data_IF_993692089515
#
_entry.id   IF_993692089515
#
_cell.length_a   1.000
_cell.length_b   1.000
_cell.length_c   1.000
_cell.angle_alpha   90.00
_cell.angle_beta   90.00
_cell.angle_gamma   90.00
#
_symmetry.space_group_name_H-M   'P 1'
#
loop_
_entity.id
_entity.type
_entity.pdbx_description
1 polymer ?
#
# COMPACT_ATOMS: atom_id res chain seq x y z
N UNK A 1 17.09 -11.52 -3.07
CA UNK A 1 17.30 -11.69 -4.37
C UNK A 1 18.08 -11.98 -4.94
N UNK A 2 18.43 -12.19 -5.84
CA UNK A 2 19.67 -12.90 -6.43
C UNK A 2 19.46 -12.11 -8.27
N UNK A 3 20.95 -11.99 -8.35
CA UNK A 3 21.05 -11.48 -9.78
C UNK A 3 21.22 -12.33 -11.09
N UNK A 4 21.21 -13.53 -10.87
CA UNK A 4 21.02 -15.22 -11.57
C UNK A 4 20.41 -15.99 -11.16
N UNK A 5 20.03 -16.78 -12.03
CA UNK A 5 19.39 -17.93 -11.66
C UNK A 5 19.87 -19.20 -10.89
N UNK A 6 21.28 -19.15 -11.33
CA UNK A 6 21.78 -20.03 -10.47
C UNK A 6 22.40 -19.82 -8.78
N UNK A 7 22.04 -18.21 -8.78
CA UNK A 7 22.56 -17.49 -7.55
C UNK A 7 21.28 -18.22 -7.07
N UNK A 8 20.34 -17.45 -7.24
CA UNK A 8 18.46 -18.06 -7.12
C UNK A 8 18.29 -19.43 -6.27
N UNK A 9 19.65 -20.35 -7.03
CA UNK A 9 18.60 -21.80 -7.28
C UNK A 9 19.72 -22.08 -5.70
N UNK A 10 20.84 -21.37 -5.39
CA UNK A 10 22.01 -21.86 -4.65
C UNK A 10 21.28 -21.33 -3.25
N UNK A 11 20.85 -19.87 -3.22
CA UNK A 11 19.98 -19.24 -2.08
C UNK A 11 18.64 -20.36 -1.73
N UNK A 12 18.31 -20.61 -2.47
CA UNK A 12 16.53 -21.38 -2.34
C UNK A 12 17.22 -22.92 -2.16
N UNK A 13 18.48 -23.49 -2.22
CA UNK A 13 18.34 -24.84 -1.64
C UNK A 13 19.41 -24.63 0.01
N UNK A 14 19.94 -23.69 0.31
CA UNK A 14 20.42 -23.13 1.34
C UNK A 14 19.28 -23.24 2.69
N UNK A 15 18.27 -22.84 1.93
CA UNK A 15 17.04 -21.96 2.63
C UNK A 15 16.98 -23.39 2.89
N UNK A 16 16.32 -24.39 2.04
CA UNK A 16 15.72 -25.74 1.98
C UNK A 16 16.52 -26.37 3.43
N UNK A 17 17.91 -26.08 3.20
CA UNK A 17 18.37 -27.31 4.02
C UNK A 17 18.32 -26.73 4.83
N UNK A 18 18.54 -25.24 5.63
CA UNK A 18 18.27 -24.73 6.97
C UNK A 18 17.10 -24.95 7.73
N UNK A 19 15.81 -24.87 6.94
CA UNK A 19 14.63 -24.79 6.89
C UNK A 19 14.14 -26.34 7.71
N UNK A 20 15.10 -27.22 6.80
CA UNK A 20 15.01 -28.60 7.64
C UNK A 20 15.43 -28.97 8.43
N UNK A 21 16.68 -28.67 8.89
CA UNK A 21 17.30 -28.56 10.57
C UNK A 21 16.69 -28.09 11.60
N UNK A 22 15.76 -27.27 11.39
CA UNK A 22 14.59 -26.49 12.48
C UNK A 22 13.09 -27.51 11.98
N UNK A 23 13.19 -28.15 11.47
CA UNK A 23 11.38 -29.24 11.27
C UNK A 23 10.67 -28.61 10.21
N UNK A 24 11.20 -27.73 9.73
CA UNK A 24 10.31 -27.11 8.86
C UNK A 24 10.53 -27.36 7.16
N UNK A 25 9.57 -27.83 6.45
CA UNK A 25 9.62 -28.50 5.13
C UNK A 25 9.18 -27.32 3.88
N UNK A 26 9.82 -26.40 2.90
CA UNK A 26 9.67 -25.54 2.14
C UNK A 26 8.11 -26.40 1.41
N UNK A 27 7.15 -25.41 1.62
CA UNK A 27 6.06 -25.56 0.68
C UNK A 27 6.01 -24.89 -1.06
N UNK A 28 6.31 -26.19 -1.86
CA UNK A 28 6.71 -25.54 -3.29
C UNK A 28 5.67 -25.45 -4.11
N UNK A 29 4.20 -25.97 -3.79
CA UNK A 29 3.11 -24.95 -3.98
C UNK A 29 2.88 -23.61 -4.07
N UNK A 30 3.31 -23.40 -2.78
CA UNK A 30 3.19 -21.86 -2.71
C UNK A 30 4.26 -21.18 -2.46
N UNK A 31 5.44 -21.42 -2.99
CA UNK A 31 7.00 -20.83 -3.81
C UNK A 31 6.94 -20.77 -4.74
N UNK A 32 6.82 -19.22 -4.84
CA UNK A 32 6.52 -18.40 -6.46
C UNK A 32 7.87 -17.72 -6.83
N UNK A 33 8.42 -17.72 -8.14
CA UNK A 33 8.98 -17.11 -8.91
C UNK A 33 8.68 -16.09 -9.35
N UNK A 34 9.73 -14.57 -8.87
CA UNK A 34 9.41 -13.46 -9.91
C UNK A 34 10.39 -12.67 -10.10
N UNK A 35 10.64 -12.63 -11.71
CA UNK A 35 12.11 -12.61 -12.35
C UNK A 35 11.61 -11.03 -13.37
N UNK A 36 12.32 -9.85 -13.27
CA UNK A 36 12.24 -8.54 -14.05
C UNK A 36 12.69 -9.48 -15.92
N UNK A 37 13.04 -10.32 -16.25
CA UNK A 37 13.53 -11.00 -17.56
C UNK A 37 12.26 -12.79 -17.62
N UNK A 38 12.77 -12.92 -19.19
CA UNK A 38 11.69 -13.77 -19.29
C UNK A 38 12.19 -15.08 -18.78
N UNK A 39 11.83 -16.04 -17.76
CA UNK A 39 12.21 -17.54 -17.19
C UNK A 39 11.22 -18.36 -18.17
N UNK A 40 12.06 -19.22 -18.77
CA UNK A 40 11.25 -19.87 -19.38
C UNK A 40 10.34 -21.22 -18.36
N UNK A 41 11.09 -21.75 -17.38
CA UNK A 41 10.61 -23.05 -16.28
C UNK A 41 11.34 -23.13 -15.00
N UNK A 42 11.27 -23.31 -14.18
CA UNK A 42 11.83 -23.39 -12.86
C UNK A 42 11.39 -25.03 -12.44
N UNK A 43 12.91 -25.83 -11.79
CA UNK A 43 12.19 -27.04 -11.12
C UNK A 43 13.35 -26.91 -10.25
N UNK A 44 12.42 -27.42 -9.02
CA UNK A 44 13.15 -27.32 -7.76
C UNK A 44 12.68 -29.24 -7.23
N UNK A 45 13.71 -29.84 -6.84
CA UNK A 45 13.34 -31.55 -6.92
C UNK A 45 12.57 -32.18 -7.66
N UNK A 46 12.49 -31.72 -9.19
CA UNK A 46 11.52 -32.53 -10.08
C UNK A 46 10.08 -31.81 -10.03
N UNK A 47 9.72 -31.10 -9.33
CA UNK A 47 8.72 -30.18 -9.40
C UNK A 47 8.59 -28.94 -9.99
N UNK A 48 7.84 -28.39 -10.98
CA UNK A 48 8.21 -27.55 -11.69
C UNK A 48 7.35 -25.85 -11.04
N UNK A 49 8.08 -24.97 -10.36
CA UNK A 49 7.43 -23.96 -9.86
C UNK A 49 6.95 -22.58 -10.60
N UNK A 50 5.78 -22.12 -10.14
CA UNK A 50 5.00 -21.38 -10.26
C UNK A 50 5.97 -19.90 -10.79
N UNK A 51 5.81 -19.28 -11.88
CA UNK A 51 6.49 -17.62 -12.25
C UNK A 51 5.04 -16.97 -12.47
N UNK A 52 5.45 -15.79 -11.18
CA UNK A 52 4.48 -14.87 -11.49
C UNK A 52 5.19 -13.45 -11.54
N UNK A 53 3.79 -12.90 -12.43
CA UNK A 53 4.87 -11.14 -12.55
C UNK A 53 4.22 -10.21 -11.43
N UNK A 54 3.55 -10.59 -10.21
CA UNK A 54 3.05 -10.43 -9.55
C UNK A 54 3.10 -10.98 -8.24
N UNK A 55 2.99 -10.60 -7.16
CA UNK A 55 2.09 -11.23 -5.62
C UNK A 55 2.35 -10.22 -4.32
N UNK A 56 1.46 -11.09 -3.81
CA UNK A 56 1.37 -10.20 -2.13
C UNK A 56 2.61 -10.68 -1.14
N UNK A 57 3.33 -10.09 -0.80
CA UNK A 57 4.23 -10.36 0.59
C UNK A 57 3.75 -9.17 1.47
N UNK A 58 3.49 -9.76 2.68
CA UNK A 58 3.24 -9.26 3.83
C UNK A 58 2.44 -7.99 3.51
N UNK A 59 1.29 -8.09 2.76
CA UNK A 59 -0.09 -7.29 2.47
C UNK A 59 0.20 -6.28 1.40
N UNK A 60 1.13 -5.87 0.78
CA UNK A 60 2.01 -5.35 -0.45
C UNK A 60 1.97 -5.77 -1.73
N UNK A 61 1.67 -5.52 -2.66
CA UNK A 61 1.55 -6.10 -4.13
C UNK A 61 3.19 -5.48 -4.36
N UNK A 62 3.61 -6.18 -4.77
CA UNK A 62 4.86 -6.52 -5.33
C UNK A 62 4.74 -6.78 -7.18
N UNK A 63 5.39 -6.14 -7.97
CA UNK A 63 5.20 -6.60 -9.66
C UNK A 63 6.62 -6.39 -9.80
N UNK A 64 6.82 -6.99 -10.59
CA UNK A 64 8.17 -7.57 -11.47
C UNK A 64 9.26 -6.42 -12.17
N UNK A 65 8.00 -5.63 -12.45
CA UNK A 65 8.51 -4.24 -13.28
C UNK A 65 9.26 -3.30 -12.36
N UNK A 66 8.77 -3.67 -10.90
CA UNK A 66 8.67 -2.16 -9.92
C UNK A 66 7.69 -0.97 -9.85
N UNK A 67 6.28 -1.21 -10.40
CA UNK A 67 5.80 -0.28 -10.67
C UNK A 67 4.77 0.05 -9.47
N UNK A 68 4.99 0.52 -8.88
CA UNK A 68 3.67 0.64 -7.90
C UNK A 68 2.57 1.71 -7.86
N UNK A 69 2.26 1.66 -9.16
CA UNK A 69 1.05 2.24 -9.43
C UNK A 69 -0.31 1.51 -8.86
N UNK A 70 -0.45 0.31 -9.26
CA UNK A 70 -1.64 -0.71 -8.99
C UNK A 70 -1.12 -1.17 -7.70
N UNK A 71 -0.41 -0.99 -6.80
CA UNK A 71 -0.23 -0.92 -5.27
C UNK A 71 -1.22 0.45 -4.39
N UNK A 72 -0.41 1.29 -5.31
CA UNK A 72 -0.82 2.81 -4.25
C UNK A 72 -2.55 3.43 -4.85
N UNK A 73 -3.03 2.58 -6.14
CA UNK A 73 -4.77 2.72 -6.52
C UNK A 73 -5.05 2.03 -5.14
N UNK A 74 -4.54 0.96 -5.20
CA UNK A 74 -5.03 -0.79 -4.13
C UNK A 74 -5.29 -0.03 -3.00
N UNK A 75 -4.70 0.98 -2.25
CA UNK A 75 -4.59 1.67 -1.11
C UNK A 75 -4.89 2.34 -1.09
N UNK A 76 -5.28 3.69 -2.00
CA UNK A 76 -6.14 4.75 -2.47
C UNK A 76 -7.87 3.77 -1.94
N UNK A 77 -8.68 2.94 -2.86
CA UNK A 77 -9.51 2.08 -2.34
C UNK A 77 -9.70 1.91 -1.16
N UNK A 78 -8.68 1.02 -0.67
CA UNK A 78 -9.06 0.58 0.65
C UNK A 78 -9.21 1.53 1.46
N UNK A 79 -8.67 3.07 1.70
CA UNK A 79 -8.85 4.24 2.65
C UNK A 79 -9.89 4.42 1.94
N UNK A 80 -10.62 4.86 0.63
CA UNK A 80 -11.97 4.89 0.75
C UNK A 80 -12.89 3.92 1.40
N UNK A 81 -12.70 2.94 1.21
CA UNK A 81 -13.70 1.68 1.75
C UNK A 81 -13.70 1.48 3.28
N UNK A 82 -12.54 2.04 4.18
CA UNK A 82 -12.51 2.46 5.97
C UNK A 82 -12.57 3.54 5.89
N UNK A 83 -13.10 4.68 4.96
CA UNK A 83 -13.70 5.95 5.42
C UNK A 83 -15.24 5.75 5.22
N UNK A 84 -15.68 4.95 4.37
CA UNK A 84 -17.00 4.64 4.16
C UNK A 84 -17.78 4.47 5.25
N UNK A 85 -16.89 3.08 6.05
CA UNK A 85 -17.66 2.07 7.27
C UNK A 85 -17.56 3.66 8.52
N UNK A 86 -16.86 4.41 8.44
CA UNK A 86 -16.68 5.71 9.30
C UNK A 86 -18.43 6.28 8.93
N UNK A 87 -18.53 6.43 8.22
CA UNK A 87 -20.03 7.15 7.96
C UNK A 87 -20.87 7.42 9.11
N UNK A 88 -21.17 6.62 9.86
CA UNK A 88 -22.10 6.41 11.06
C UNK A 88 -21.29 7.63 12.21
N UNK A 89 -20.45 7.65 12.52
CA UNK A 89 -19.48 8.56 13.03
C UNK A 89 -19.59 9.72 12.40
N UNK A 90 -19.14 9.85 11.15
CA UNK A 90 -19.40 11.54 10.49
C UNK A 90 -20.87 11.85 10.34
N UNK A 91 -21.82 11.09 10.30
CA UNK A 91 -23.06 11.69 10.56
C UNK A 91 -23.38 12.52 12.19
N UNK A 92 -22.83 11.76 13.24
CA UNK A 92 -23.53 12.06 14.71
C UNK A 92 -23.20 13.32 15.05
N UNK A 93 -24.14 13.58 15.43
CA UNK A 93 -24.08 15.41 15.69
C UNK A 93 -23.21 15.56 17.00
N UNK A 94 -22.94 14.56 17.65
CA UNK A 94 -22.92 14.51 19.32
C UNK A 94 -21.09 14.54 19.81
N UNK A 95 -20.31 14.37 17.93
CA UNK A 95 -18.61 14.35 18.27
C UNK A 95 -18.51 15.45 17.34
N UNK A 96 -17.52 15.94 17.92
CA UNK A 96 -17.57 17.50 17.65
C UNK A 96 -15.66 17.26 15.81
N UNK A 97 -16.05 18.17 15.17
CA UNK A 97 -15.15 18.10 14.28
C UNK A 97 -13.97 17.95 14.29
N UNK A 98 -12.96 17.97 15.21
CA UNK A 98 -11.51 17.96 15.84
C UNK A 98 -11.49 16.59 16.18
N UNK A 99 -12.60 15.66 16.57
CA UNK A 99 -12.56 14.51 17.16
C UNK A 99 -12.80 13.35 15.86
N UNK A 100 -13.95 13.79 15.18
CA UNK A 100 -13.91 13.42 13.66
C UNK A 100 -13.09 13.25 12.87
N UNK A 101 -12.33 14.23 12.80
CA UNK A 101 -10.71 14.87 12.15
C UNK A 101 -9.32 13.50 12.76
N UNK A 102 -9.48 13.90 13.49
CA UNK A 102 -8.36 13.01 14.54
C UNK A 102 -9.04 11.52 14.30
N UNK A 103 -10.11 10.91 14.69
CA UNK A 103 -10.34 9.78 14.40
C UNK A 103 -10.60 8.87 13.06
N UNK A 104 -10.87 9.74 11.90
CA UNK A 104 -10.57 9.31 10.57
C UNK A 104 -9.16 9.52 10.64
N UNK A 105 -7.88 10.44 10.64
CA UNK A 105 -6.82 10.18 10.21
C UNK A 105 -6.48 8.59 11.02
N UNK A 106 -6.53 8.53 12.66
CA UNK A 106 -5.82 7.32 13.13
C UNK A 106 -6.45 6.30 12.59
N UNK A 107 -7.67 6.01 11.63
CA UNK A 107 -8.25 4.91 11.02
C UNK A 107 -7.73 4.71 9.54
N UNK A 108 -7.83 5.47 8.75
CA UNK A 108 -8.18 5.97 7.38
C UNK A 108 -6.47 5.94 6.82
N UNK A 109 -5.56 7.04 7.31
CA UNK A 109 -4.28 7.37 7.09
C UNK A 109 -3.47 5.77 7.16
N UNK A 110 -3.16 5.13 8.31
CA UNK A 110 -2.50 4.06 8.13
C UNK A 110 -2.75 3.14 7.14
N UNK A 111 -4.16 2.86 6.91
CA UNK A 111 -4.84 1.67 5.16
C UNK A 111 -4.43 2.49 4.46
N UNK A 112 -3.97 3.75 4.09
CA UNK A 112 -3.40 4.19 3.04
C UNK A 112 -2.08 4.45 2.84
N UNK A 113 -1.56 4.66 3.87
CA UNK A 113 -0.10 4.35 3.74
C UNK A 113 1.10 3.13 4.17
N UNK A 114 0.25 2.00 4.40
CA UNK A 114 0.51 1.18 4.52
C UNK A 114 1.64 0.23 3.37
N UNK A 115 2.97 0.36 4.15
CA UNK A 115 4.03 0.03 3.09
C UNK A 115 4.48 0.97 2.15
N UNK A 116 4.00 2.51 2.21
CA UNK A 116 4.48 3.26 0.94
C UNK A 116 5.99 3.89 0.87
N UNK A 117 6.71 3.26 2.13
CA UNK A 117 8.15 3.55 2.35
C UNK A 117 8.93 2.90 1.45
N UNK A 118 8.03 1.89 0.41
CA UNK A 118 8.37 0.97 -0.58
C UNK A 118 8.06 1.93 -1.95
N UNK A 119 7.25 2.60 -1.98
CA UNK A 119 6.57 2.75 -3.10
C UNK A 119 7.52 4.40 -4.03
N UNK A 120 7.99 3.57 -4.94
CA UNK A 120 8.43 5.39 -6.04
C UNK A 120 6.69 5.97 -6.40
N UNK A 121 6.57 7.39 -5.48
CA UNK A 121 5.74 7.83 -5.97
C UNK A 121 5.77 8.65 -6.83
N UNK A 122 5.26 8.77 -8.07
CA UNK A 122 5.32 9.70 -9.41
C UNK A 122 4.28 10.36 -9.64
N UNK A 123 4.51 11.72 -10.14
CA UNK A 123 3.84 12.57 -9.97
C UNK A 123 1.93 12.70 -10.91
N UNK A 124 2.06 11.64 -11.26
CA UNK A 124 0.35 10.92 -11.42
C UNK A 124 -0.23 10.10 -9.92
N UNK A 125 0.34 9.71 -9.10
CA UNK A 125 0.04 9.28 -8.21
C UNK A 125 -0.33 10.53 -6.99
N UNK A 126 1.14 11.15 -6.73
CA UNK A 126 0.63 12.30 -5.95
C UNK A 126 -0.41 13.25 -6.38
N UNK A 127 -1.29 13.20 -7.34
CA UNK A 127 -2.53 14.08 -8.13
C UNK A 127 -3.28 13.15 -7.26
N UNK A 128 -3.28 11.60 -7.48
CA UNK A 128 -4.92 10.56 -6.78
C UNK A 128 -4.38 10.79 -5.26
N UNK A 129 -3.16 10.67 -5.15
CA UNK A 129 -3.01 11.03 -3.08
C UNK A 129 -3.94 12.07 -2.93
N UNK A 130 -3.78 13.33 -3.47
CA UNK A 130 -4.34 14.73 -2.88
C UNK A 130 -5.73 14.70 -3.51
N UNK A 131 -6.33 14.14 -4.62
CA UNK A 131 -8.01 13.88 -4.73
C UNK A 131 -8.60 13.02 -3.74
N UNK A 132 -7.95 12.32 -3.17
CA UNK A 132 -8.04 10.95 -1.98
C UNK A 132 -8.13 12.17 -1.19
N UNK A 133 -7.29 13.16 -0.68
CA UNK A 133 -7.47 14.02 0.41
C UNK A 133 -8.28 14.96 0.72
N UNK A 134 -8.42 15.35 -0.29
CA UNK A 134 -9.87 16.62 -0.41
C UNK A 134 -10.87 15.91 -0.22
N UNK A 135 -11.13 14.61 -0.61
CA UNK A 135 -12.03 13.63 -0.61
C UNK A 135 -12.83 13.57 0.40
N UNK A 136 -11.72 13.02 1.33
CA UNK A 136 -11.76 12.86 3.00
C UNK A 136 -12.47 14.35 3.67
N UNK A 137 -11.47 14.99 3.25
CA UNK A 137 -11.71 16.69 4.06
C UNK A 137 -13.56 17.04 3.81
N UNK A 138 -13.62 16.88 2.27
CA UNK A 138 -15.51 17.15 2.38
C UNK A 138 -16.01 16.24 2.90
N UNK A 139 -15.30 15.28 2.85
CA UNK A 139 -16.71 14.36 3.65
C UNK A 139 -16.65 14.09 5.43
N UNK A 140 -15.42 15.03 6.00
CA UNK A 140 -15.52 15.21 7.09
C UNK A 140 -16.22 16.65 7.28
N UNK A 141 -16.26 17.86 6.33
CA UNK A 141 -17.04 19.10 6.58
C UNK A 141 -18.29 19.00 5.70
N UNK A 142 -19.20 17.44 5.74
CA UNK A 142 -19.87 17.47 5.05
C UNK A 142 -20.64 17.79 3.71
N UNK A 143 -19.52 18.81 2.94
CA UNK A 143 -19.37 19.43 1.78
C UNK A 143 -19.11 18.52 0.27
N UNK A 144 -20.62 18.82 0.05
CA UNK A 144 -20.67 17.91 -1.47
C UNK A 144 -19.81 18.40 -2.70
N UNK A 145 -19.98 17.84 -3.88
CA UNK A 145 -18.74 18.12 -4.91
C UNK A 145 -20.11 19.19 -5.70
N UNK A 146 -20.90 19.15 -5.37
CA UNK A 146 -21.88 20.72 -6.17
C UNK A 146 -21.75 21.54 -5.55
N UNK A 147 -21.06 21.63 -4.33
CA UNK A 147 -21.05 22.59 -3.67
C UNK A 147 -20.10 23.64 -4.20
N UNK A 148 -19.82 24.79 -4.70
CA UNK A 148 -19.41 25.86 -4.60
C UNK A 148 -18.02 26.34 -3.93
N UNK A 149 -17.85 25.34 -3.12
CA UNK A 149 -16.31 25.65 -2.37
C UNK A 149 -15.42 25.00 -3.23
N UNK A 150 -14.40 26.17 -2.86
CA UNK A 150 -12.56 25.77 -3.62
C UNK A 150 -11.88 24.64 -2.46
N UNK A 151 -11.08 23.96 -3.01
CA UNK A 151 -10.43 23.37 -2.18
C UNK A 151 -9.20 23.85 -1.42
N UNK A 152 -8.93 25.27 -1.81
CA UNK A 152 -8.20 26.02 -0.93
C UNK A 152 -9.08 26.25 0.54
N UNK A 153 -10.54 26.58 0.02
CA UNK A 153 -11.44 26.76 1.69
C UNK A 153 -11.56 25.69 1.95
N UNK A 154 -11.60 24.67 1.83
CA UNK A 154 -11.55 23.27 2.37
C UNK A 154 -10.47 22.92 3.23
N UNK A 155 -9.46 22.98 2.80
CA UNK A 155 -8.01 22.83 3.16
C UNK A 155 -7.51 23.77 4.35
N UNK A 156 -7.81 25.56 4.19
CA UNK A 156 -8.05 26.34 5.17
C UNK A 156 -8.81 26.18 6.67
N UNK A 157 -10.10 25.37 6.49
CA UNK A 157 -11.09 24.96 7.27
C UNK A 157 -10.53 24.04 8.39
N UNK A 158 -9.91 23.04 7.84
CA UNK A 158 -9.41 21.26 8.15
C UNK A 158 -7.92 22.13 8.76
N UNK A 159 -7.15 23.02 8.01
CA UNK A 159 -6.04 23.21 8.48
C UNK A 159 -4.74 21.92 8.76
N UNK A 160 -4.71 21.00 7.61
CA UNK A 160 -3.95 20.08 8.39
C UNK A 160 -2.57 20.35 8.38
N UNK A 161 -1.73 19.55 9.65
CA UNK A 161 -0.67 19.79 9.68
C UNK A 161 0.62 19.32 8.46
N UNK A 162 0.28 18.52 7.93
CA UNK A 162 0.43 17.57 6.89
C UNK A 162 -0.18 17.40 6.18
N UNK A 163 -0.31 17.73 4.66
CA UNK A 163 -0.53 16.83 3.45
C UNK A 163 -0.69 14.94 3.95
N UNK A 164 -1.37 13.94 3.03
CA UNK A 164 -0.88 13.18 3.33
C UNK A 164 0.20 12.35 2.90
N UNK A 165 0.58 13.32 1.50
CA UNK A 165 1.40 13.16 0.40
C UNK A 165 2.36 13.30 1.25
N UNK A 166 2.86 14.57 2.20
CA UNK A 166 3.80 15.01 2.99
C UNK A 166 3.71 13.47 3.73
N UNK A 167 3.10 13.29 4.36
CA UNK A 167 3.22 12.38 5.62
C UNK A 167 3.86 11.18 4.75
N UNK A 168 3.75 10.17 3.77
CA UNK A 168 4.26 9.32 3.21
C UNK A 168 5.97 9.23 2.59
N UNK A 169 5.80 10.86 2.31
CA UNK A 169 7.32 11.71 2.08
C UNK A 169 8.10 11.02 3.27
N UNK A 170 7.50 11.78 4.71
CA UNK A 170 8.45 11.74 5.63
C UNK A 170 8.30 9.95 6.01
N UNK A 171 7.28 9.01 5.85
CA UNK A 171 8.11 7.84 6.28
C UNK A 171 8.90 7.29 5.48
N UNK A 172 9.06 7.64 3.96
CA UNK A 172 10.09 7.38 3.47
C UNK A 172 11.67 7.97 3.59
N UNK A 173 11.36 9.27 4.10
CA UNK A 173 13.04 9.26 4.50
C UNK A 173 13.59 9.36 5.93
N UNK A 174 12.81 8.67 7.01
CA UNK A 174 12.86 8.66 8.40
C UNK A 174 12.90 7.68 8.81
N UNK A 175 11.78 6.84 8.35
CA UNK A 175 11.83 5.01 8.24
C UNK A 175 11.79 4.67 10.31
N UNK A 176 10.58 4.24 10.41
CA UNK A 176 10.49 4.06 11.88
C UNK A 176 11.84 3.24 12.03
#
# INVERSE_FOLDING_TARGET
MAESEEELKSLLMKVKEESEKVGLKLNIQKTKIMASGPITSWQIDGETMETVTDFILGGSKITADGDCSHEIKRHLLLGRKAMTNLDNILKSRNITLPTKVHQGKAMVFPVVMYGCESWTIKKDECRRIDALELWFWRRFLRVPWTARRSNHSILKEINPEYSLEGLMLKLQYFGT
#
